data_IF_631887763387
#
_entry.id   IF_631887763387
#
_cell.length_a   1.000
_cell.length_b   1.000
_cell.length_c   1.000
_cell.angle_alpha   90.00
_cell.angle_beta   90.00
_cell.angle_gamma   90.00
#
_symmetry.space_group_name_H-M   'P 1'
#
loop_
_entity.id
_entity.type
_entity.pdbx_description
1 polymer ?
#
# COMPACT_ATOMS: atom_id res chain seq x y z
N UNK A 1 23.41 4.13 65.85
CA UNK A 1 21.85 4.37 64.86
C UNK A 1 21.78 4.27 63.49
N UNK A 2 21.42 3.34 62.80
CA UNK A 2 21.87 2.28 61.70
C UNK A 2 20.53 3.11 60.89
N UNK A 3 20.50 4.36 60.00
CA UNK A 3 19.54 4.54 59.03
C UNK A 3 18.96 3.90 58.37
N UNK A 4 17.42 3.19 59.08
CA UNK A 4 16.68 2.26 58.22
C UNK A 4 16.61 3.01 56.74
N UNK A 5 16.28 2.14 55.96
CA UNK A 5 16.18 2.16 53.93
C UNK A 5 14.67 2.40 53.80
N UNK A 6 13.99 3.34 53.38
CA UNK A 6 12.48 3.57 53.07
C UNK A 6 11.99 2.30 52.15
N UNK A 7 11.18 1.66 51.87
CA UNK A 7 10.85 0.58 51.04
C UNK A 7 10.72 0.92 49.88
N UNK A 8 10.32 2.52 49.66
CA UNK A 8 10.21 3.17 48.01
C UNK A 8 11.42 3.49 47.86
N UNK A 9 12.52 2.93 48.26
CA UNK A 9 14.35 3.19 48.02
C UNK A 9 14.68 3.32 46.34
N UNK A 10 14.79 4.45 45.58
CA UNK A 10 15.27 4.60 44.01
C UNK A 10 16.11 3.48 43.72
N UNK A 11 16.57 2.26 44.95
CA UNK A 11 17.61 1.25 44.59
C UNK A 11 16.73 0.79 43.51
N UNK A 12 15.50 0.31 43.44
CA UNK A 12 14.83 -0.29 42.46
C UNK A 12 14.62 0.08 41.59
N UNK A 13 14.49 1.29 41.19
CA UNK A 13 14.08 2.14 40.16
C UNK A 13 15.13 2.36 39.57
N UNK A 14 16.30 2.48 39.47
CA UNK A 14 17.68 2.95 38.59
C UNK A 14 18.39 1.95 39.01
N UNK A 15 18.86 1.43 37.87
CA UNK A 15 19.90 0.22 37.33
C UNK A 15 21.04 0.71 37.82
N UNK A 16 21.81 0.16 39.66
CA UNK A 16 22.89 0.29 40.23
C UNK A 16 23.97 0.04 39.39
N UNK A 17 24.80 1.08 39.37
CA UNK A 17 25.47 0.78 38.37
C UNK A 17 26.86 0.27 38.78
N UNK A 18 27.27 -1.24 38.78
CA UNK A 18 28.68 -1.56 39.05
C UNK A 18 29.57 -1.38 37.94
N UNK A 19 30.79 -1.79 38.14
CA UNK A 19 31.72 -1.34 37.05
C UNK A 19 31.40 -2.84 36.26
N UNK A 20 30.85 -4.21 36.61
CA UNK A 20 30.55 -5.02 35.70
C UNK A 20 29.48 -5.08 34.46
N UNK A 21 28.21 -4.04 35.07
CA UNK A 21 27.48 -3.67 34.49
C UNK A 21 27.21 -2.40 33.18
N UNK A 22 28.01 -1.53 33.96
CA UNK A 22 28.67 -0.72 33.42
C UNK A 22 29.76 -0.97 31.66
N UNK A 23 30.10 -2.27 32.00
CA UNK A 23 30.98 -2.64 31.00
C UNK A 23 30.14 -3.24 30.06
N UNK A 24 29.08 -4.35 30.81
CA UNK A 24 28.11 -4.68 29.79
C UNK A 24 27.46 -3.77 28.75
N UNK A 25 26.64 -2.86 29.11
CA UNK A 25 26.11 -1.81 28.81
C UNK A 25 27.09 -1.26 27.85
N UNK A 26 27.83 -0.42 28.03
CA UNK A 26 29.08 -0.02 26.76
C UNK A 26 29.04 -1.12 25.90
N UNK A 27 29.24 -2.44 25.85
CA UNK A 27 29.61 -3.31 24.85
C UNK A 27 28.05 -3.42 24.20
N UNK A 28 27.25 -4.08 24.96
CA UNK A 28 25.45 -3.52 24.55
C UNK A 28 25.49 -2.30 23.98
N UNK A 29 25.63 -1.54 24.16
CA UNK A 29 25.77 -0.18 23.19
C UNK A 29 26.64 0.22 21.71
N UNK A 30 27.57 -0.45 22.37
CA UNK A 30 28.63 -0.31 20.78
C UNK A 30 27.97 -1.30 19.38
N UNK A 31 27.80 -2.75 20.27
CA UNK A 31 26.77 -3.85 19.63
C UNK A 31 25.65 -3.02 18.54
N UNK A 32 24.78 -2.79 19.81
CA UNK A 32 23.77 -1.40 18.69
C UNK A 32 23.93 -0.72 17.76
N UNK A 33 25.22 -0.12 17.90
CA UNK A 33 25.90 1.04 17.07
C UNK A 33 26.43 0.39 15.29
N UNK A 34 26.74 -0.50 15.83
CA UNK A 34 27.12 -1.49 15.01
C UNK A 34 25.95 -1.95 14.13
N UNK A 35 25.08 -2.66 14.44
CA UNK A 35 24.06 -3.12 13.87
C UNK A 35 23.18 -2.12 12.96
N UNK A 36 23.11 -1.03 13.69
CA UNK A 36 22.04 -0.10 13.17
C UNK A 36 22.79 0.79 12.09
N UNK A 37 24.12 0.49 12.36
CA UNK A 37 25.29 1.09 11.21
C UNK A 37 25.05 0.13 10.06
N UNK A 38 25.18 -1.33 10.01
CA UNK A 38 24.94 -2.09 9.17
C UNK A 38 23.54 -2.53 8.61
N UNK A 39 22.44 -2.43 9.23
CA UNK A 39 21.18 -2.21 8.90
C UNK A 39 21.04 -1.20 7.26
N UNK A 40 21.59 -0.06 7.99
CA UNK A 40 21.56 1.50 7.08
C UNK A 40 22.83 1.33 6.11
N UNK A 41 23.65 0.35 5.92
CA UNK A 41 24.45 0.14 4.56
C UNK A 41 23.50 -0.69 3.92
N UNK A 42 23.03 -1.83 4.49
CA UNK A 42 22.27 -3.06 3.64
C UNK A 42 21.35 -1.94 3.00
N UNK A 43 20.27 -1.23 3.69
CA UNK A 43 19.52 -0.79 3.05
C UNK A 43 19.50 0.64 1.78
N UNK A 44 20.94 1.02 2.30
CA UNK A 44 21.93 1.59 1.09
C UNK A 44 22.38 1.08 -0.45
N UNK A 45 23.07 -0.73 0.12
CA UNK A 45 22.93 -1.37 -1.15
C UNK A 45 21.48 -1.59 -2.29
N UNK A 46 20.23 -2.04 -1.09
CA UNK A 46 19.13 -2.49 -1.24
C UNK A 46 18.84 -1.37 -2.75
N UNK A 47 18.98 -0.39 -1.98
CA UNK A 47 18.16 0.66 -2.83
C UNK A 47 19.37 1.51 -3.99
N UNK A 48 20.34 1.35 -3.94
CA UNK A 48 21.63 1.61 -5.22
C UNK A 48 21.25 0.29 -6.41
N UNK A 49 20.85 -0.74 -5.62
CA UNK A 49 20.37 -2.22 -6.53
C UNK A 49 19.06 -1.72 -7.35
N UNK A 50 18.14 -1.49 -6.39
CA UNK A 50 16.83 -0.87 -7.03
C UNK A 50 16.75 0.40 -8.04
N UNK A 51 17.62 1.25 -7.90
CA UNK A 51 17.70 2.08 -8.84
C UNK A 51 18.84 1.93 -10.00
N UNK A 52 19.34 1.15 -9.70
CA UNK A 52 20.04 0.44 -10.96
C UNK A 52 19.20 -0.70 -12.30
N UNK A 53 17.98 -1.88 -11.62
CA UNK A 53 17.49 -2.22 -11.84
C UNK A 53 16.31 -1.18 -12.61
N UNK A 54 16.17 -0.21 -11.96
CA UNK A 54 15.05 1.15 -12.31
C UNK A 54 15.76 1.35 -13.71
N UNK A 55 16.52 1.67 -13.58
CA UNK A 55 17.73 1.90 -15.19
C UNK A 55 18.12 1.51 -16.01
N UNK A 56 18.30 0.24 -15.69
CA UNK A 56 18.35 -1.02 -16.74
C UNK A 56 17.80 -1.61 -17.70
N UNK A 57 16.40 -1.67 -16.63
CA UNK A 57 15.30 -2.41 -16.88
C UNK A 57 13.97 -1.37 -17.08
N UNK A 58 13.34 -0.56 -16.31
CA UNK A 58 12.42 -0.08 -15.85
C UNK A 58 12.48 0.47 -16.80
N UNK A 59 13.58 1.76 -17.38
CA UNK A 59 13.27 2.79 -18.03
C UNK A 59 13.73 2.18 -19.59
N UNK A 60 14.25 1.24 -19.86
CA UNK A 60 14.17 0.80 -20.99
C UNK A 60 13.50 0.12 -21.74
N UNK A 61 12.30 -0.18 -20.85
CA UNK A 61 11.33 -0.94 -21.20
C UNK A 61 9.71 -0.02 -21.06
N UNK A 62 9.35 0.09 -21.77
CA UNK A 62 8.02 0.99 -21.34
C UNK A 62 6.89 0.08 -20.91
N UNK A 63 6.70 -0.02 -19.42
CA UNK A 63 6.20 -0.84 -18.60
C UNK A 63 5.32 0.30 -17.89
N UNK A 64 4.36 -0.04 -18.25
CA UNK A 64 3.15 1.05 -16.78
C UNK A 64 2.88 0.31 -15.71
N UNK A 65 2.38 0.48 -14.39
CA UNK A 65 2.35 0.20 -13.77
C UNK A 65 1.10 -1.06 -13.37
N UNK A 66 0.29 -1.54 -14.49
CA UNK A 66 -0.56 -2.68 -14.97
C UNK A 66 0.75 -3.94 -15.19
N UNK A 67 1.19 -3.80 -15.96
CA UNK A 67 2.26 -4.37 -17.01
C UNK A 67 2.97 -4.92 -15.78
N UNK A 68 3.18 -4.21 -14.60
CA UNK A 68 3.83 -4.89 -13.52
C UNK A 68 3.69 -5.48 -12.44
N UNK A 69 1.79 -5.31 -12.55
CA UNK A 69 1.33 -6.31 -11.61
C UNK A 69 0.91 -7.62 -12.54
N UNK A 70 1.24 -7.40 -14.08
CA UNK A 70 1.31 -8.92 -14.77
C UNK A 70 2.28 -9.53 -14.12
N UNK A 71 3.45 -8.99 -14.66
CA UNK A 71 4.64 -9.27 -14.34
C UNK A 71 4.47 -10.74 -13.21
N UNK A 72 4.42 -9.90 -11.42
CA UNK A 72 4.12 -10.33 -10.06
C UNK A 72 2.88 -11.66 -10.47
N UNK A 73 1.92 -11.21 -11.01
CA UNK A 73 1.33 -12.12 -10.97
C UNK A 73 1.79 -13.73 -11.81
N UNK A 74 2.60 -13.48 -13.04
CA UNK A 74 3.18 -14.27 -13.25
C UNK A 74 4.50 -15.09 -12.85
N UNK A 75 4.81 -14.83 -12.02
CA UNK A 75 5.68 -14.30 -10.92
C UNK A 75 5.29 -15.42 -9.90
N UNK A 76 4.05 -14.99 -8.96
CA UNK A 76 3.56 -15.60 -8.11
C UNK A 76 3.31 -17.13 -8.78
N UNK A 77 2.53 -17.36 -10.05
CA UNK A 77 2.34 -18.50 -10.73
C UNK A 77 3.56 -19.52 -10.75
N UNK A 78 4.61 -18.93 -11.41
CA UNK A 78 5.77 -19.99 -11.37
C UNK A 78 6.33 -20.42 -9.64
N UNK A 79 6.15 -19.56 -8.97
CA UNK A 79 6.52 -19.84 -7.57
C UNK A 79 5.18 -20.33 -6.90
N UNK A 80 4.35 -21.27 -7.91
CA UNK A 80 2.87 -21.85 -7.09
C UNK A 80 2.23 -21.09 -6.14
N UNK A 81 2.72 -19.91 -5.79
CA UNK A 81 1.57 -19.09 -4.80
C UNK A 81 0.70 -18.69 -5.58
N UNK A 82 -0.19 -19.14 -5.82
CA UNK A 82 -1.72 -19.63 -6.67
C UNK A 82 -2.76 -18.26 -5.57
N UNK A 83 -2.78 -17.86 -4.23
CA UNK A 83 -3.06 -17.24 -3.46
C UNK A 83 -2.65 -15.76 -3.97
N UNK A 84 -1.42 -15.29 -4.12
CA UNK A 84 -0.74 -14.38 -4.26
C UNK A 84 -1.53 -13.75 -5.67
N UNK A 85 -1.10 -15.11 -6.57
CA UNK A 85 -1.33 -14.90 -8.00
C UNK A 85 -2.89 -14.42 -8.24
N UNK A 86 -3.59 -15.07 -7.43
CA UNK A 86 -5.75 -14.66 -7.52
C UNK A 86 -5.77 -13.25 -7.53
N UNK A 87 -5.41 -12.44 -6.15
CA UNK A 87 -5.26 -11.38 -5.71
C UNK A 87 -4.67 -10.53 -6.85
N UNK A 88 -3.54 -10.65 -7.58
CA UNK A 88 -2.68 -10.10 -8.32
C UNK A 88 -4.07 -9.68 -9.83
N UNK A 89 -4.48 -11.04 -10.17
CA UNK A 89 -5.26 -10.99 -10.83
C UNK A 89 -6.69 -10.10 -10.98
N UNK A 90 -7.23 -10.08 -9.89
CA UNK A 90 -8.08 -9.64 -9.34
C UNK A 90 -7.99 -8.47 -9.44
N UNK A 91 -6.69 -7.38 -9.16
CA UNK A 91 -6.60 -5.99 -9.50
C UNK A 91 -5.93 -5.71 -11.04
N UNK A 92 -5.88 -6.64 -12.10
CA UNK A 92 -5.59 -6.34 -13.06
C UNK A 92 -6.73 -6.34 -13.83
N UNK A 93 -7.67 -7.13 -13.42
CA UNK A 93 -9.40 -7.20 -13.67
C UNK A 93 -9.89 -5.90 -13.31
N UNK A 94 -9.56 -5.29 -12.60
CA UNK A 94 -10.19 -4.24 -11.90
C UNK A 94 -9.78 -2.72 -13.06
N UNK A 95 -8.36 -2.41 -13.42
CA UNK A 95 -8.08 -1.88 -14.10
C UNK A 95 -8.00 -2.35 -15.63
N UNK A 96 -8.38 -3.49 -16.32
CA UNK A 96 -8.81 -3.60 -17.34
C UNK A 96 -10.17 -3.73 -17.64
N UNK A 97 -11.44 -3.42 -16.62
CA UNK A 97 -12.51 -3.43 -17.01
C UNK A 97 -12.85 -1.62 -17.01
N UNK A 98 -13.67 -1.51 -18.19
CA UNK A 98 -13.98 -0.39 -18.75
C UNK A 98 -14.84 0.30 -18.09
N UNK A 99 -13.54 1.16 -16.77
CA UNK A 99 -14.71 2.25 -16.02
C UNK A 99 -15.96 2.43 -16.68
N UNK A 100 -17.13 2.13 -15.87
CA UNK A 100 -18.52 1.73 -16.46
C UNK A 100 -18.66 3.64 -16.77
N UNK A 101 -18.44 4.55 -17.82
CA UNK A 101 -18.85 5.81 -18.35
C UNK A 101 -19.88 6.01 -17.57
N UNK A 102 -19.73 6.96 -16.62
CA UNK A 102 -21.32 7.36 -16.16
C UNK A 102 -21.97 8.22 -16.86
N UNK A 103 -22.66 7.54 -17.86
CA UNK A 103 -23.90 7.84 -18.74
C UNK A 103 -24.33 8.94 -18.17
N UNK A 104 -24.17 10.09 -18.36
CA UNK A 104 -24.89 11.13 -17.97
C UNK A 104 -26.26 10.99 -18.60
N UNK A 105 -27.09 10.51 -17.78
CA UNK A 105 -28.25 10.64 -18.44
C UNK A 105 -29.45 12.36 -18.41
N UNK A 106 -29.19 12.58 -19.44
CA UNK A 106 -30.02 14.09 -19.80
C UNK A 106 -31.41 13.48 -19.49
N UNK A 107 -31.65 13.60 -18.42
CA UNK A 107 -32.79 13.64 -17.99
C UNK A 107 -33.71 14.88 -18.78
N UNK A 108 -33.87 14.87 -20.10
CA UNK A 108 -35.07 16.15 -20.46
C UNK A 108 -36.34 15.86 -19.67
N UNK A 109 -36.32 16.48 -18.49
CA UNK A 109 -38.02 16.89 -18.19
C UNK A 109 -38.95 17.57 -19.14
N UNK A 110 -39.39 16.95 -19.94
CA UNK A 110 -40.61 17.45 -20.65
C UNK A 110 -41.99 17.85 -20.28
N UNK A 111 -42.36 19.07 -19.42
CA UNK A 111 -43.37 19.12 -19.07
C UNK A 111 -44.71 18.85 -19.82
N UNK A 112 -45.55 18.28 -19.63
CA UNK A 112 -46.83 18.12 -20.48
C UNK A 112 -47.60 19.39 -20.77
N UNK A 113 -47.45 20.46 -19.93
CA UNK A 113 -47.93 21.42 -20.27
C UNK A 113 -47.63 22.05 -22.08
N UNK A 114 -46.56 21.69 -22.13
CA UNK A 114 -45.39 22.44 -22.76
C UNK A 114 -45.58 21.77 -24.62
N UNK A 115 -46.66 20.83 -24.56
CA UNK A 115 -46.44 19.97 -25.46
C UNK A 115 -48.34 19.61 -26.02
N UNK A 116 -48.64 19.51 -27.36
CA UNK A 116 -50.08 19.32 -27.32
C UNK A 116 -50.14 18.05 -27.33
N UNK A 117 -51.44 17.47 -27.21
CA UNK A 117 -51.86 16.08 -27.03
C UNK A 117 -51.10 15.10 -28.33
N UNK A 118 -51.45 15.44 -29.08
CA UNK A 118 -51.04 14.57 -30.36
C UNK A 118 -49.42 14.65 -30.55
N UNK A 119 -48.84 15.48 -29.84
CA UNK A 119 -47.04 15.56 -29.51
C UNK A 119 -46.77 14.47 -28.20
N UNK A 120 -47.67 14.48 -27.41
CA UNK A 120 -47.65 13.57 -26.27
C UNK A 120 -47.89 12.37 -26.34
N UNK A 121 -48.81 12.23 -26.98
CA UNK A 121 -49.20 10.69 -27.24
C UNK A 121 -48.03 9.91 -28.23
N UNK A 122 -47.74 11.25 -29.04
CA UNK A 122 -46.47 10.28 -30.08
C UNK A 122 -45.59 10.03 -29.05
N UNK A 123 -44.75 10.82 -27.93
CA UNK A 123 -43.96 10.64 -27.11
C UNK A 123 -44.15 9.71 -26.41
N UNK A 124 -44.98 9.36 -25.82
CA UNK A 124 -45.47 8.45 -25.01
C UNK A 124 -45.77 6.82 -25.31
N UNK A 125 -46.05 7.21 -26.98
CA UNK A 125 -45.93 5.70 -27.84
C UNK A 125 -44.76 5.25 -27.94
N UNK A 126 -43.41 6.07 -28.08
CA UNK A 126 -42.05 5.92 -28.33
C UNK A 126 -41.17 5.26 -27.27
N UNK A 127 -42.00 6.22 -25.86
CA UNK A 127 -41.59 5.43 -24.61
C UNK A 127 -41.77 4.02 -24.25
N UNK A 128 -43.00 3.46 -25.06
CA UNK A 128 -43.18 2.56 -24.62
C UNK A 128 -42.73 1.03 -24.80
N UNK A 129 -42.00 1.22 -26.14
CA UNK A 129 -41.33 0.48 -26.45
C UNK A 129 -40.48 -0.32 -26.35
N UNK A 130 -39.88 -0.62 -25.30
CA UNK A 130 -38.79 -0.94 -24.29
C UNK A 130 -39.17 -2.07 -23.55
#
# INVERSE_FOLDING_TARGET
MSKEVHPNSLKNLAPSFTKENAREMQLKSAASRKASSDARQALKLTMKDWKKYKEDVLDQVDMNSLDVLKVLMFKALQDEDFDTASDLAAKVAEYEQPKLQRRELQIEEIGADTLSDEELDSKIRALRVV
#
